data_IF_586283571276
#
_entry.id   IF_586283571276
#
_cell.length_a   1.000
_cell.length_b   1.000
_cell.length_c   1.000
_cell.angle_alpha   90.00
_cell.angle_beta   90.00
_cell.angle_gamma   90.00
#
_symmetry.space_group_name_H-M   'P 1'
#
loop_
_entity.id
_entity.type
_entity.pdbx_description
1 polymer ?
#
# COMPACT_ATOMS: atom_id res chain seq x y z
N UNK A 1 -6.06 -15.49 -14.78
CA UNK A 1 -7.06 -15.07 -14.56
C UNK A 1 -7.33 -13.45 -13.34
N UNK A 2 -6.35 -13.17 -12.63
CA UNK A 2 -6.54 -11.88 -11.91
C UNK A 2 -5.64 -10.93 -12.70
N UNK A 3 -5.13 -11.30 -13.74
CA UNK A 3 -4.43 -9.99 -14.97
C UNK A 3 -5.12 -9.99 -15.72
N UNK A 4 -6.62 -10.59 -16.29
CA UNK A 4 -7.46 -9.88 -16.99
C UNK A 4 -8.35 -9.33 -16.48
N UNK A 5 -8.25 -9.10 -14.96
CA UNK A 5 -8.82 -7.74 -14.27
C UNK A 5 -8.14 -6.21 -15.01
N UNK A 6 -6.80 -6.40 -14.16
CA UNK A 6 -5.71 -5.84 -14.90
C UNK A 6 -6.13 -5.34 -16.42
N UNK A 7 -5.89 -5.56 -17.50
CA UNK A 7 -6.07 -5.51 -18.69
C UNK A 7 -7.61 -4.59 -19.22
N UNK A 8 -8.59 -5.26 -18.46
CA UNK A 8 -10.07 -5.07 -18.41
C UNK A 8 -10.06 -3.20 -17.75
N UNK A 9 -9.66 -3.33 -16.91
CA UNK A 9 -9.47 -1.94 -16.27
C UNK A 9 -8.81 -1.10 -17.41
N UNK A 10 -7.38 -1.24 -17.28
CA UNK A 10 -6.93 -0.73 -18.24
C UNK A 10 -7.57 -0.02 -19.83
N UNK A 11 -8.87 -0.97 -20.03
CA UNK A 11 -9.04 -0.70 -21.52
C UNK A 11 -10.61 0.30 -20.84
N UNK A 12 -11.14 0.03 -19.98
CA UNK A 12 -12.50 0.57 -19.71
C UNK A 12 -12.90 1.36 -18.55
N UNK A 13 -11.47 1.52 -17.69
CA UNK A 13 -12.11 1.85 -16.45
C UNK A 13 -12.54 1.35 -15.57
N UNK A 14 -11.82 1.23 -14.24
CA UNK A 14 -12.50 0.40 -13.56
C UNK A 14 -14.00 -0.22 -12.92
N UNK A 15 -15.00 1.15 -13.32
CA UNK A 15 -16.02 1.57 -12.76
C UNK A 15 -16.94 0.55 -13.68
N UNK A 16 -16.20 0.37 -14.96
CA UNK A 16 -17.66 -0.04 -16.34
C UNK A 16 -16.90 -1.45 -16.40
N UNK A 17 -15.97 -2.25 -15.94
CA UNK A 17 -15.25 -3.69 -16.26
C UNK A 17 -16.53 -4.27 -14.99
N UNK A 18 -17.03 -5.37 -15.82
CA UNK A 18 -18.04 -6.34 -15.37
C UNK A 18 -17.32 -7.89 -15.41
N UNK A 19 -18.29 -8.48 -14.72
CA UNK A 19 -17.61 -10.51 -14.49
C UNK A 19 -17.54 -11.03 -15.90
N UNK A 20 -18.30 -10.76 -17.13
CA UNK A 20 -18.66 -10.95 -18.55
C UNK A 20 -17.54 -10.54 -19.26
N UNK A 21 -16.82 -8.76 -19.03
CA UNK A 21 -15.74 -8.63 -19.40
C UNK A 21 -14.64 -9.31 -18.78
N UNK A 22 -14.47 -9.88 -17.76
CA UNK A 22 -12.97 -10.75 -16.79
C UNK A 22 -13.18 -12.09 -17.69
N UNK A 23 -15.06 -12.46 -17.94
CA UNK A 23 -15.02 -14.05 -18.27
C UNK A 23 -14.13 -14.06 -20.07
N UNK A 24 -14.91 -13.29 -20.33
CA UNK A 24 -13.99 -13.32 -22.20
C UNK A 24 -12.43 -12.70 -21.87
N UNK A 25 -11.97 -11.78 -21.05
CA UNK A 25 -10.49 -11.27 -21.46
C UNK A 25 -9.96 -12.81 -20.47
N UNK A 26 -10.47 -13.36 -19.89
CA UNK A 26 -9.43 -14.84 -19.22
C UNK A 26 -9.40 -15.88 -19.91
N UNK A 27 -10.98 -16.26 -20.67
CA UNK A 27 -10.96 -17.23 -21.57
C UNK A 27 -11.74 -18.35 -20.64
N UNK A 28 -12.07 -18.09 -19.41
CA UNK A 28 -12.87 -18.80 -18.31
C UNK A 28 -14.56 -18.37 -18.40
N UNK A 29 -15.16 -19.51 -18.09
CA UNK A 29 -16.68 -19.40 -17.78
C UNK A 29 -17.38 -18.04 -16.54
N UNK A 30 -18.47 -17.20 -16.86
CA UNK A 30 -18.96 -17.11 -15.85
C UNK A 30 -19.23 -17.68 -14.60
N UNK A 31 -19.58 -18.98 -14.96
CA UNK A 31 -20.08 -19.81 -13.75
C UNK A 31 -18.75 -20.67 -13.52
N UNK A 32 -18.10 -20.66 -13.97
CA UNK A 32 -16.41 -20.67 -13.29
C UNK A 32 -15.98 -19.31 -12.02
N UNK A 33 -16.37 -18.20 -13.23
CA UNK A 33 -15.82 -17.35 -11.89
C UNK A 33 -16.66 -17.11 -11.09
N UNK A 34 -18.42 -17.21 -10.99
CA UNK A 34 -18.66 -17.17 -9.80
C UNK A 34 -18.62 -18.09 -8.74
N UNK A 35 -18.29 -19.51 -9.08
CA UNK A 35 -17.54 -20.68 -8.20
C UNK A 35 -16.53 -20.10 -7.33
N UNK A 36 -15.73 -19.57 -8.22
CA UNK A 36 -14.36 -19.56 -7.57
C UNK A 36 -14.27 -17.77 -6.65
N UNK A 37 -15.55 -16.93 -7.17
CA UNK A 37 -15.04 -15.66 -6.36
C UNK A 37 -17.19 -15.50 -6.36
N UNK A 38 -17.10 -16.48 -5.21
CA UNK A 38 -18.74 -16.10 -4.53
C UNK A 38 -19.25 -14.65 -3.95
N UNK A 39 -19.67 -13.98 -4.65
CA UNK A 39 -19.71 -12.54 -4.67
C UNK A 39 -19.74 -11.55 -5.82
N UNK A 40 -19.22 -12.03 -6.63
CA UNK A 40 -19.08 -11.71 -8.40
C UNK A 40 -17.98 -10.65 -8.38
N UNK A 41 -18.41 -9.52 -8.77
CA UNK A 41 -17.42 -8.63 -9.43
C UNK A 41 -16.45 -8.25 -8.34
N UNK A 42 -17.26 -7.51 -6.84
CA UNK A 42 -16.10 -6.87 -5.77
C UNK A 42 -15.72 -7.86 -5.43
N UNK A 43 -15.68 -9.22 -5.19
CA UNK A 43 -14.63 -10.16 -4.43
C UNK A 43 -13.51 -10.57 -5.68
N UNK A 44 -13.75 -10.24 -6.61
CA UNK A 44 -12.75 -10.63 -8.07
C UNK A 44 -11.81 -9.39 -7.83
N UNK A 45 -12.44 -8.13 -7.76
CA UNK A 45 -11.13 -6.68 -7.70
C UNK A 45 -10.79 -7.13 -6.07
N UNK A 46 -11.34 -7.42 -5.27
CA UNK A 46 -10.43 -7.65 -3.62
C UNK A 46 -9.28 -8.68 -3.92
N UNK A 47 -9.87 -9.92 -4.86
CA UNK A 47 -8.86 -10.57 -5.00
C UNK A 47 -7.63 -10.00 -5.87
N UNK A 48 -7.99 -8.84 -6.96
CA UNK A 48 -7.21 -8.55 -7.42
C UNK A 48 -6.19 -7.88 -6.90
N UNK A 49 -6.56 -6.79 -5.51
CA UNK A 49 -6.00 -5.89 -5.25
C UNK A 49 -5.13 -6.37 -4.19
N UNK A 50 -5.53 -8.35 -3.74
CA UNK A 50 -4.52 -8.41 -2.79
C UNK A 50 -2.92 -9.29 -3.90
N UNK A 51 -3.75 -9.34 -4.85
CA UNK A 51 -2.76 -10.14 -5.96
C UNK A 51 -1.52 -9.30 -6.19
N UNK A 52 -1.84 -7.98 -6.40
CA UNK A 52 -0.86 -6.72 -7.12
C UNK A 52 -0.19 -6.48 -5.97
N UNK A 53 -0.66 -6.42 -4.56
CA UNK A 53 0.09 -6.39 -3.34
C UNK A 53 1.50 -7.50 -3.26
N UNK A 54 0.79 -8.70 -3.18
CA UNK A 54 1.66 -9.94 -2.97
C UNK A 54 2.89 -9.75 -3.65
N UNK A 55 2.27 -9.79 -5.51
CA UNK A 55 3.64 -9.00 -6.43
C UNK A 55 4.46 -8.09 -6.47
N UNK A 56 3.83 -6.87 -5.62
CA UNK A 56 4.45 -5.99 -5.11
C UNK A 56 5.62 -6.10 -4.47
N UNK A 57 5.37 -6.82 -3.34
CA UNK A 57 6.35 -6.81 -1.84
C UNK A 57 6.99 -8.28 -2.09
N UNK A 58 6.42 -9.02 -3.18
CA UNK A 58 7.28 -10.35 -3.96
C UNK A 58 8.41 -10.01 -4.40
N UNK A 59 8.23 -8.98 -4.74
CA UNK A 59 9.87 -7.76 -6.04
C UNK A 59 10.43 -7.22 -5.03
N UNK A 60 9.91 -6.58 -3.96
CA UNK A 60 10.73 -6.07 -2.98
C UNK A 60 11.89 -6.70 -1.84
N UNK A 61 11.11 -8.37 -1.55
CA UNK A 61 11.47 -8.86 -1.06
C UNK A 61 13.27 -9.43 -1.58
N UNK A 62 12.73 -9.56 -2.66
CA UNK A 62 13.79 -9.85 -3.87
C UNK A 62 15.36 -8.87 -3.88
N UNK A 63 15.00 -7.74 -3.70
CA UNK A 63 15.35 -6.41 -3.96
C UNK A 63 16.39 -6.03 -2.27
N UNK A 64 15.92 -6.47 -1.33
CA UNK A 64 16.27 -5.99 -0.38
C UNK A 64 16.59 -7.30 0.81
N UNK A 65 16.39 -8.57 0.39
CA UNK A 65 17.69 -9.84 0.75
C UNK A 65 19.05 -9.66 0.41
N UNK A 66 19.57 -10.15 1.49
CA UNK A 66 21.35 -9.61 2.18
C UNK A 66 21.52 -8.57 2.21
N UNK A 67 20.77 -7.28 2.81
CA UNK A 67 20.73 -6.17 2.95
C UNK A 67 21.93 -6.26 3.87
N UNK A 68 22.66 -5.42 4.44
CA UNK A 68 24.03 -5.37 5.00
C UNK A 68 24.09 -4.81 6.45
N UNK A 69 22.91 -3.51 6.07
CA UNK A 69 22.75 -2.61 7.30
C UNK A 69 21.26 -1.99 7.12
N UNK A 70 21.29 -1.08 8.34
CA UNK A 70 19.61 -0.18 8.35
C UNK A 70 19.70 0.63 7.47
N UNK A 71 20.70 0.95 6.86
CA UNK A 71 21.01 2.16 5.81
C UNK A 71 20.67 1.63 4.38
N UNK A 72 21.34 0.25 3.96
CA UNK A 72 21.29 -0.48 3.05
C UNK A 72 20.20 -1.36 2.84
N UNK A 73 19.15 -1.47 3.72
CA UNK A 73 17.87 -2.14 3.83
C UNK A 73 17.04 -0.82 3.30
N UNK A 74 17.11 0.56 4.09
CA UNK A 74 15.96 1.62 3.66
C UNK A 74 16.44 2.24 2.36
N UNK A 75 17.63 2.30 1.86
CA UNK A 75 17.66 2.83 0.55
C UNK A 75 17.05 1.77 -0.48
N UNK A 76 17.70 0.57 -0.42
CA UNK A 76 16.89 -0.76 -1.30
C UNK A 76 15.19 -0.56 -1.38
N UNK A 77 14.93 -0.85 -0.15
CA UNK A 77 13.36 -0.60 0.27
C UNK A 77 12.54 0.86 -0.91
N UNK A 78 12.98 1.66 -0.21
CA UNK A 78 12.60 2.72 -0.86
C UNK A 78 12.50 3.15 -2.11
N UNK A 79 13.97 2.51 -2.65
CA UNK A 79 14.59 2.41 -4.21
C UNK A 79 13.17 1.92 -5.42
N UNK A 80 13.49 0.65 -4.43
CA UNK A 80 12.93 -0.59 -5.24
C UNK A 80 11.14 0.02 -5.28
N UNK A 81 10.35 0.47 -4.36
CA UNK A 81 9.13 0.26 -4.35
C UNK A 81 8.56 1.53 -4.89
N UNK A 82 9.26 2.93 -5.34
CA UNK A 82 9.37 3.73 -5.71
C UNK A 82 9.47 3.36 -7.24
N UNK A 83 10.53 2.70 -7.72
CA UNK A 83 10.91 2.48 -9.20
C UNK A 83 9.23 1.26 -9.66
N UNK A 84 8.84 0.44 -8.70
CA UNK A 84 7.83 -0.61 -8.73
C UNK A 84 6.20 0.56 -8.90
N UNK A 85 5.75 1.25 -8.49
CA UNK A 85 4.77 2.26 -8.28
C UNK A 85 4.81 2.92 -9.73
N UNK A 86 5.98 3.53 -9.76
CA UNK A 86 6.55 4.71 -11.91
C UNK A 86 6.09 3.55 -12.53
N UNK A 87 6.66 2.44 -12.55
CA UNK A 87 6.65 1.28 -13.66
C UNK A 87 5.09 0.60 -14.19
N UNK A 88 4.60 0.56 -13.13
CA UNK A 88 2.91 0.03 -13.28
C UNK A 88 2.15 1.28 -14.16
N UNK A 89 1.98 0.83 -15.51
CA UNK A 89 1.45 1.37 -16.90
C UNK A 89 -0.44 1.56 -15.94
N UNK A 90 -0.38 0.63 -15.24
CA UNK A 90 -1.87 0.57 -14.95
C UNK A 90 -2.16 1.63 -13.98
N UNK A 91 -1.38 1.55 -13.23
CA UNK A 91 -1.80 2.53 -12.01
C UNK A 91 -1.25 4.25 -12.84
N UNK A 92 -0.17 4.09 -13.49
CA UNK A 92 -0.23 5.78 -14.30
C UNK A 92 -1.33 5.85 -15.45
N UNK A 93 -2.08 5.01 -15.89
CA UNK A 93 -3.59 4.87 -16.51
C UNK A 93 -4.73 5.39 -15.39
N UNK A 94 -4.54 4.73 -14.17
CA UNK A 94 -5.47 5.13 -13.18
C UNK A 94 -5.49 6.34 -12.44
N UNK A 95 -4.02 7.30 -12.19
CA UNK A 95 -4.17 7.95 -11.96
C UNK A 95 -4.54 9.32 -13.03
N UNK A 96 -4.02 9.00 -14.03
CA UNK A 96 -4.98 10.10 -15.20
C UNK A 96 -5.90 10.07 -15.69
N UNK A 97 -6.68 8.81 -15.41
CA UNK A 97 -8.18 8.87 -15.75
C UNK A 97 -9.54 9.22 -14.49
N UNK A 98 -9.27 8.16 -13.33
CA UNK A 98 -9.30 8.55 -12.47
C UNK A 98 -8.77 8.94 -10.71
N UNK A 99 -8.42 9.79 -11.00
CA UNK A 99 -7.38 10.36 -9.74
C UNK A 99 -7.56 10.17 -8.36
N UNK A 100 -9.10 10.46 -8.47
CA UNK A 100 -9.82 10.27 -6.91
C UNK A 100 -9.67 9.02 -6.38
N UNK A 101 -10.26 7.79 -7.30
CA UNK A 101 -10.09 6.42 -6.51
C UNK A 101 -8.71 6.25 -6.26
N UNK A 102 -7.70 6.89 -7.12
CA UNK A 102 -6.39 6.12 -6.78
C UNK A 102 -5.86 6.38 -5.46
N UNK A 103 -5.92 7.69 -5.44
CA UNK A 103 -5.98 9.02 -3.91
C UNK A 103 -6.59 8.41 -2.84
N UNK A 104 -7.81 7.86 -2.91
CA UNK A 104 -8.44 7.72 -1.68
C UNK A 104 -7.49 6.16 -1.68
N UNK A 105 -7.66 5.09 -2.22
CA UNK A 105 -6.56 3.65 -2.29
C UNK A 105 -5.59 3.67 -1.45
N UNK A 106 -4.42 5.11 -2.25
CA UNK A 106 -3.17 5.29 -1.49
C UNK A 106 -2.71 6.09 -0.34
N UNK A 107 -4.27 6.59 -0.10
CA UNK A 107 -4.07 7.71 1.32
C UNK A 107 -5.11 7.70 2.50
N UNK A 108 -6.26 8.09 2.35
CA UNK A 108 -7.50 7.84 3.01
C UNK A 108 -8.00 6.48 3.99
N UNK A 109 -8.18 5.49 2.79
CA UNK A 109 -8.94 4.51 2.89
C UNK A 109 -7.66 3.17 2.85
N UNK A 110 -6.70 3.35 1.90
CA UNK A 110 -6.24 2.44 1.69
C UNK A 110 -5.24 2.07 2.12
N UNK A 111 -4.46 3.31 3.08
CA UNK A 111 -2.94 3.13 2.97
C UNK A 111 -3.02 2.45 4.83
N UNK A 112 -3.92 2.40 5.29
CA UNK A 112 -3.85 1.57 7.12
C UNK A 112 -3.62 0.36 6.33
N UNK A 113 -3.98 -0.17 5.23
CA UNK A 113 -4.10 -1.68 4.85
C UNK A 113 -2.79 -2.21 4.04
N UNK A 114 -2.57 -1.34 3.49
CA UNK A 114 -0.68 -1.25 2.46
C UNK A 114 0.25 -1.31 3.75
N UNK A 115 0.02 -0.57 4.49
CA UNK A 115 0.78 -0.85 6.58
C UNK A 115 1.08 -2.05 6.65
N UNK A 116 -0.19 -2.22 7.05
CA UNK A 116 -0.63 -3.70 7.68
C UNK A 116 0.44 -4.45 6.45
N UNK A 117 0.02 -5.07 5.37
CA UNK A 117 1.16 -5.81 4.75
C UNK A 117 2.14 -5.58 3.99
N UNK A 118 2.83 -4.22 4.28
CA UNK A 118 4.22 -3.79 4.37
C UNK A 118 5.05 -4.44 5.80
N UNK A 119 4.10 -3.73 6.90
CA UNK A 119 4.63 -4.77 8.13
C UNK A 119 4.69 -6.53 8.06
N UNK A 120 3.62 -6.74 7.55
CA UNK A 120 4.05 -7.80 7.66
C UNK A 120 4.58 -9.24 6.69
N UNK A 121 4.84 -8.15 6.04
CA UNK A 121 6.18 -8.73 4.93
C UNK A 121 7.88 -8.79 5.23
N UNK A 122 8.04 -7.20 5.60
CA UNK A 122 9.41 -6.19 6.13
C UNK A 122 9.76 -6.47 7.44
N UNK A 123 8.76 -7.03 8.04
CA UNK A 123 9.32 -6.94 9.88
C UNK A 123 10.04 -8.26 9.74
N UNK A 124 10.34 -9.15 9.16
CA UNK A 124 11.65 -10.36 9.30
C UNK A 124 12.63 -9.57 8.93
N UNK A 125 12.76 -8.75 7.95
CA UNK A 125 14.21 -8.32 7.66
C UNK A 125 14.55 -6.96 7.99
N UNK A 126 13.83 -6.40 8.80
CA UNK A 126 13.80 -4.55 9.64
C UNK A 126 14.28 -5.25 11.26
N UNK A 127 13.54 -6.45 11.22
CA UNK A 127 14.26 -6.96 13.01
C UNK A 127 15.64 -7.47 13.22
N UNK A 128 16.47 -7.84 11.74
CA UNK A 128 17.50 -7.90 12.12
C UNK A 128 18.74 -6.62 12.37
N UNK A 129 17.85 -5.18 12.34
CA UNK A 129 18.51 -3.60 12.37
C UNK A 129 18.14 -3.49 13.93
N UNK A 130 17.09 -3.43 14.01
CA UNK A 130 16.08 -2.99 15.11
C UNK A 130 14.88 -3.62 16.16
N UNK A 131 14.97 -3.32 17.16
CA UNK A 131 13.78 -4.03 18.40
C UNK A 131 12.92 -3.75 17.32
N UNK A 132 11.44 -5.26 17.61
CA UNK A 132 10.51 -5.60 16.28
C UNK A 132 9.43 -3.45 16.75
N UNK A 133 9.15 -2.97 18.31
CA UNK A 133 8.31 -2.15 17.80
C UNK A 133 8.51 -0.96 16.78
N UNK A 134 10.25 -0.63 16.95
CA UNK A 134 11.12 0.18 16.06
C UNK A 134 10.80 0.02 14.43
N UNK A 135 11.44 -1.79 14.14
CA UNK A 135 11.07 -1.51 12.93
C UNK A 135 9.77 -1.34 12.40
N UNK A 136 8.18 -1.70 13.50
CA UNK A 136 7.11 -1.24 13.11
C UNK A 136 6.64 0.05 12.62
N UNK A 137 7.55 1.21 13.54
CA UNK A 137 7.49 2.55 13.43
C UNK A 137 7.92 2.63 11.95
N UNK A 138 9.21 2.42 11.92
CA UNK A 138 10.02 2.60 10.69
C UNK A 138 9.30 2.13 9.29
N UNK A 139 8.46 1.29 9.42
CA UNK A 139 8.24 0.48 8.03
C UNK A 139 6.56 1.82 7.35
N UNK A 140 5.94 2.15 8.66
CA UNK A 140 4.72 2.99 8.90
C UNK A 140 5.76 4.29 7.81
N UNK A 141 6.67 4.73 8.70
CA UNK A 141 7.34 6.26 8.41
C UNK A 141 7.76 6.25 6.63
N UNK A 142 8.23 4.81 6.45
CA UNK A 142 8.90 4.50 4.85
C UNK A 142 7.82 4.27 4.44
N UNK A 143 6.25 3.67 4.44
CA UNK A 143 5.35 3.47 3.57
C UNK A 143 4.49 4.69 3.20
N UNK A 144 4.73 5.58 4.17
CA UNK A 144 4.16 7.01 3.69
C UNK A 144 4.93 7.77 3.56
N UNK A 145 6.21 8.04 3.46
CA UNK A 145 7.55 8.70 2.52
C UNK A 145 7.16 8.09 0.66
N UNK A 146 7.23 7.08 0.68
CA UNK A 146 7.44 6.47 -0.87
C UNK A 146 6.13 6.50 -1.09
N UNK A 147 4.86 6.66 -0.86
CA UNK A 147 3.62 7.19 -1.46
C UNK A 147 3.33 8.73 -1.14
N UNK A 148 3.74 9.33 -0.57
CA UNK A 148 4.04 10.79 -0.89
C UNK A 148 5.01 11.30 -1.60
N UNK A 149 5.92 10.55 -1.94
CA UNK A 149 6.70 11.32 -3.05
C UNK A 149 6.35 10.59 -4.53
N UNK A 150 5.64 9.46 -4.23
CA UNK A 150 5.06 8.91 -5.39
C UNK A 150 3.90 9.67 -5.85
N UNK A 151 3.20 10.23 -5.71
CA UNK A 151 1.68 11.28 -5.35
C UNK A 151 2.29 12.49 -5.91
N UNK A 152 3.55 13.24 -5.16
CA UNK A 152 3.29 14.67 -4.91
C UNK A 152 5.23 14.68 -5.32
N UNK A 153 6.03 14.20 -6.68
CA UNK A 153 7.61 13.89 -6.57
C UNK A 153 7.83 15.05 -6.33
N UNK A 154 9.30 15.27 -5.42
CA UNK A 154 10.05 16.40 -5.11
C UNK A 154 10.79 16.45 -6.57
N UNK A 155 11.39 17.86 -6.79
CA UNK A 155 12.11 18.37 -7.75
C UNK A 155 13.74 18.38 -6.68
N UNK A 156 13.90 17.68 -5.87
CA UNK A 156 15.11 17.42 -4.87
C UNK A 156 15.31 16.46 -4.52
N UNK A 157 14.58 15.28 -4.24
CA UNK A 157 15.13 13.99 -3.95
C UNK A 157 13.90 13.27 -4.75
N UNK A 158 15.06 12.28 -5.12
CA UNK A 158 14.65 10.88 -6.28
C UNK A 158 14.84 9.58 -5.36
N UNK A 159 13.75 9.13 -4.72
CA UNK A 159 13.60 7.96 -4.42
C UNK A 159 13.97 7.07 -5.27
N UNK A 160 13.68 7.05 -6.70
CA UNK A 160 13.85 5.64 -7.71
C UNK A 160 15.21 5.85 -7.81
N UNK A 161 16.14 7.01 -7.40
CA UNK A 161 17.44 7.09 -7.36
C UNK A 161 18.34 6.87 -6.45
N UNK A 162 19.01 5.72 -5.95
CA UNK A 162 19.63 5.21 -4.96
C UNK A 162 20.84 6.41 -4.23
N UNK A 163 21.49 6.94 -4.95
CA UNK A 163 22.66 8.21 -4.37
C UNK A 163 21.39 9.11 -3.91
N UNK A 164 20.63 9.53 -4.47
CA UNK A 164 19.41 10.21 -3.54
C UNK A 164 18.49 9.88 -2.95
N UNK A 165 18.39 8.76 -2.75
CA UNK A 165 17.26 8.43 -1.51
C UNK A 165 18.34 8.24 -0.20
N UNK A 166 19.81 7.97 -0.60
CA UNK A 166 20.71 7.44 0.37
C UNK A 166 21.12 8.77 0.71
N UNK A 167 21.34 9.78 0.24
CA UNK A 167 21.77 10.97 0.54
C UNK A 167 20.67 11.66 1.58
N UNK A 168 19.30 11.73 1.47
CA UNK A 168 18.20 11.94 1.83
C UNK A 168 18.21 11.25 3.39
N UNK A 169 17.98 10.39 3.00
CA UNK A 169 17.77 9.28 4.43
C UNK A 169 18.68 9.16 5.50
N UNK A 170 20.46 9.26 4.88
CA UNK A 170 21.60 9.18 5.89
C UNK A 170 21.43 10.28 7.09
N UNK A 171 21.21 11.66 7.06
CA UNK A 171 20.77 12.38 8.74
C UNK A 171 19.89 12.08 9.30
N UNK A 172 18.88 10.94 8.82
CA UNK A 172 18.06 10.72 10.18
C UNK A 172 18.37 9.28 10.82
N UNK A 173 19.38 8.39 9.87
CA UNK A 173 19.80 6.72 10.70
C UNK A 173 19.88 7.15 11.96
N UNK A 174 20.41 7.81 12.36
CA UNK A 174 21.36 8.18 13.64
C UNK A 174 19.91 8.47 14.81
N UNK A 175 19.16 8.69 14.46
CA UNK A 175 17.53 9.44 15.06
C UNK A 175 16.38 8.14 15.13
N UNK A 176 16.85 7.14 14.33
CA UNK A 176 15.33 6.00 14.07
C UNK A 176 15.63 5.35 15.13
N UNK A 177 16.60 5.00 15.83
CA UNK A 177 16.60 3.78 16.86
C UNK A 177 15.94 4.63 18.64
N UNK A 178 16.00 6.09 18.66
CA UNK A 178 14.87 6.94 19.63
C UNK A 178 13.49 6.92 19.51
N UNK A 179 13.14 6.74 17.94
CA UNK A 179 11.88 7.12 17.83
C UNK A 179 10.77 5.75 18.51
N UNK A 180 10.67 6.35 19.97
CA UNK A 180 9.34 5.58 20.70
C UNK A 180 8.62 5.53 20.01
N UNK A 181 7.22 4.94 19.65
CA UNK A 181 6.21 5.11 19.55
C UNK A 181 5.34 5.50 20.18
N UNK A 182 4.52 6.79 20.15
CA UNK A 182 3.70 7.87 20.96
C UNK A 182 3.05 6.65 21.54
N UNK A 183 2.57 6.03 22.77
CA UNK A 183 1.46 5.66 23.05
C UNK A 183 0.41 6.44 22.65
N UNK A 184 -0.36 5.64 21.36
CA UNK A 184 -2.00 6.74 21.21
C UNK A 184 -2.62 6.04 21.93
N UNK A 185 -3.18 6.66 22.99
CA UNK A 185 -4.64 7.03 23.64
C UNK A 185 -5.81 6.89 22.73
N UNK A 186 -6.42 6.14 22.68
CA UNK A 186 -7.66 6.50 21.50
C UNK A 186 -8.47 7.26 22.44
N UNK A 187 -9.02 8.04 21.57
CA UNK A 187 -9.57 9.37 22.10
C UNK A 187 -11.07 8.96 22.96
N UNK A 188 -10.61 8.98 24.09
CA UNK A 188 -12.25 9.33 24.79
C UNK A 188 -13.46 9.38 23.96
N UNK A 189 -14.12 8.61 23.80
CA UNK A 189 -15.82 8.59 22.94
C UNK A 189 -16.51 8.96 24.38
N UNK A 190 -16.68 10.75 24.49
CA UNK A 190 -17.53 10.51 25.79
C UNK A 190 -19.07 9.91 25.36
N UNK A 191 -19.50 9.20 25.86
CA UNK A 191 -20.80 8.87 25.56
C UNK A 191 -21.68 10.18 26.22
N UNK A 192 -21.98 11.09 25.60
CA UNK A 192 -22.96 11.65 26.67
C UNK A 192 -24.33 10.76 26.56
N UNK A 193 -24.57 10.64 27.51
CA UNK A 193 -26.25 9.73 28.21
C UNK A 193 -27.00 11.14 28.03
N UNK A 194 -27.28 10.68 27.03
CA UNK A 194 -28.78 11.67 26.44
C UNK A 194 -29.99 11.35 28.04
N UNK A 195 -30.08 12.40 28.91
CA UNK A 195 -30.71 12.73 29.60
C UNK A 195 -32.25 12.90 28.86
N UNK A 196 -33.05 11.64 29.20
CA UNK A 196 -33.85 12.25 28.70
C UNK A 196 -34.98 12.59 29.97
N UNK A 197 -35.18 13.82 29.74
CA UNK A 197 -35.72 14.41 31.12
C UNK A 197 -37.48 13.88 30.70
N UNK A 198 -37.82 13.16 31.83
CA UNK A 198 -39.69 13.08 31.68
C UNK A 198 -40.15 14.20 31.79
N UNK A 199 -41.16 14.16 31.01
CA UNK A 199 -41.89 15.63 31.34
C UNK A 199 -43.10 14.97 32.29
N UNK A 200 -43.79 15.89 33.25
CA UNK A 200 -44.51 15.20 34.37
C UNK A 200 -46.54 15.78 33.70
N UNK A 201 -47.53 14.86 34.10
CA UNK A 201 -48.37 14.83 33.79
C UNK A 201 -49.30 16.48 33.43
#
# INVERSE_FOLDING_TARGET
MLEAVKTCCGRWGIEKVNVDDIARQSGVSRATLYRIFPGGRDVIFEAHRVYELDRFFTTLLGHIEGATSLEDLLVRTVTCATRELRDDDHLALMLASEPGAVLGELTVDGLPRIIRVATAYLIPFADEFLPRPQSRALIDIVARLVISYFLAPSGVVDFGDEESARAFLRPFLPVLPTIQPPTIQPPAFQHQASDHQELPA
#
